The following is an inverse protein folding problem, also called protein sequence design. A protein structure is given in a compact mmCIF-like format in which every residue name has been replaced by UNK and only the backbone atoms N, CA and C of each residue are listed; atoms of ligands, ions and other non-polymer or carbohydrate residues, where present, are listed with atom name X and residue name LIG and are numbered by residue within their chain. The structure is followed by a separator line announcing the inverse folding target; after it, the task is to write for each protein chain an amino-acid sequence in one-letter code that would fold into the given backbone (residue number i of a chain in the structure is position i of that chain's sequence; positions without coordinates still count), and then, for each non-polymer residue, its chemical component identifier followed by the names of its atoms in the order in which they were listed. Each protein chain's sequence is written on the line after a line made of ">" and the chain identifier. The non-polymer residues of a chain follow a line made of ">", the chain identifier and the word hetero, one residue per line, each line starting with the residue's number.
data_IF_876764348876
#
_entry.id   IF_876764348876
#
_cell.length_a   1.000
_cell.length_b   1.000
_cell.length_c   1.000
_cell.angle_alpha   90.00
_cell.angle_beta   90.00
_cell.angle_gamma   90.00
#
_symmetry.space_group_name_H-M   'P 1'
#
loop_
_entity.id
_entity.type
_entity.pdbx_description
1 polymer ?
#
# COMPACT_ATOMS: atom_id res chain seq x y z
N UNK A 1 10.66 -1.09 26.75
CA UNK A 1 10.48 0.47 26.12
C UNK A 1 9.35 -0.29 24.64
N UNK A 2 8.42 -1.39 25.00
CA UNK A 2 7.71 -1.47 23.74
C UNK A 2 6.88 -0.40 22.94
N UNK A 3 7.72 0.10 21.98
CA UNK A 3 7.15 1.13 20.74
C UNK A 3 6.42 0.87 20.01
N UNK A 4 5.00 0.43 20.65
CA UNK A 4 3.65 -0.06 19.44
C UNK A 4 3.62 1.19 18.25
N UNK A 5 4.87 1.00 17.29
CA UNK A 5 4.85 1.75 15.77
C UNK A 5 3.70 1.51 14.75
N UNK A 6 2.82 2.40 14.91
CA UNK A 6 1.87 2.28 13.16
C UNK A 6 2.54 3.29 12.96
N UNK A 7 2.78 2.60 11.66
CA UNK A 7 3.21 3.44 10.30
C UNK A 7 1.90 3.05 8.84
N UNK A 8 2.51 4.15 8.74
CA UNK A 8 1.28 4.70 7.43
C UNK A 8 2.13 5.35 6.21
N UNK A 9 1.76 4.29 5.00
CA UNK A 9 2.50 4.99 3.94
C UNK A 9 1.58 4.55 3.12
N UNK A 10 1.45 5.83 2.30
CA UNK A 10 0.95 5.69 0.58
C UNK A 10 1.39 5.14 -0.62
N UNK A 11 0.88 4.41 -1.11
CA UNK A 11 1.07 4.07 -2.44
C UNK A 11 0.42 5.05 -3.53
N UNK A 12 0.54 5.47 -4.18
CA UNK A 12 0.15 5.64 -5.22
C UNK A 12 0.22 5.50 -6.77
N UNK A 13 -0.19 4.67 -7.34
CA UNK A 13 -0.31 4.10 -8.82
C UNK A 13 0.05 4.78 -9.79
N UNK A 14 0.54 4.71 -11.01
CA UNK A 14 0.48 5.04 -11.64
C UNK A 14 -0.44 5.75 -12.59
N UNK A 15 -0.86 6.41 -13.04
CA UNK A 15 -2.22 6.44 -14.33
C UNK A 15 -2.09 5.29 -15.53
N UNK A 16 -3.41 5.18 -15.58
CA UNK A 16 -3.54 3.77 -16.89
C UNK A 16 -3.80 4.92 -17.98
N UNK A 17 -3.40 4.57 -19.25
CA UNK A 17 -3.42 5.14 -20.57
C UNK A 17 -4.51 5.77 -20.54
N UNK A 18 -5.80 4.93 -20.23
CA UNK A 18 -6.94 5.22 -20.44
C UNK A 18 -7.35 6.80 -19.53
N UNK A 19 -7.10 6.67 -18.65
CA UNK A 19 -7.31 7.63 -17.05
C UNK A 19 -6.62 9.32 -17.89
N UNK A 20 -4.97 8.82 -18.31
CA UNK A 20 -4.29 9.91 -19.04
C UNK A 20 -5.02 10.53 -20.15
N UNK A 21 -5.75 9.72 -20.98
CA UNK A 21 -6.29 10.42 -22.44
C UNK A 21 -7.48 11.01 -22.26
N UNK A 22 -8.44 10.57 -20.97
CA UNK A 22 -9.50 10.89 -20.18
C UNK A 22 -9.47 12.48 -19.88
N UNK A 23 -8.47 12.14 -18.91
CA UNK A 23 -8.33 13.72 -17.99
C UNK A 23 -6.69 13.68 -17.55
N UNK A 24 -5.94 14.44 -18.10
CA UNK A 24 -4.45 14.86 -18.20
C UNK A 24 -4.51 15.83 -16.80
N UNK A 25 -5.81 16.18 -16.08
CA UNK A 25 -5.46 17.17 -15.03
C UNK A 25 -5.35 16.27 -13.71
N UNK A 26 -4.42 16.03 -13.15
CA UNK A 26 -4.11 15.53 -11.60
C UNK A 26 -4.48 16.28 -10.48
N UNK A 27 -5.10 15.70 -9.83
CA UNK A 27 -5.61 16.81 -8.83
C UNK A 27 -4.60 16.05 -7.14
N UNK A 28 -3.67 15.69 -7.34
CA UNK A 28 -2.82 15.12 -6.48
C UNK A 28 -1.08 15.82 -6.91
N UNK A 29 -0.77 16.31 -5.83
CA UNK A 29 0.95 16.62 -5.65
C UNK A 29 1.27 16.36 -4.51
N UNK A 30 2.73 15.43 -4.41
CA UNK A 30 3.74 14.52 -3.89
C UNK A 30 4.51 15.83 -3.29
N UNK A 31 5.01 16.41 -2.07
CA UNK A 31 6.26 16.89 -1.93
C UNK A 31 6.85 16.04 -0.63
N UNK A 32 8.01 15.37 -0.95
CA UNK A 32 8.60 14.33 0.28
C UNK A 32 7.26 14.01 0.74
N UNK A 33 6.40 13.77 1.74
CA UNK A 33 6.01 12.93 2.76
C UNK A 33 4.63 13.48 2.78
N UNK A 34 4.28 15.17 2.19
CA UNK A 34 2.67 15.24 2.18
C UNK A 34 2.75 14.89 0.76
N UNK A 35 1.04 14.67 1.19
CA UNK A 35 0.36 14.46 -0.11
C UNK A 35 -0.46 15.45 -0.14
N UNK A 36 -0.45 15.74 -0.98
CA UNK A 36 -1.19 17.37 -1.65
C UNK A 36 -2.13 17.27 -2.41
N UNK A 37 -3.64 17.05 -2.27
CA UNK A 37 -4.83 17.26 -2.60
C UNK A 37 -5.23 18.91 -3.47
N UNK A 38 -5.81 18.75 -4.70
CA UNK A 38 -6.10 20.05 -5.17
C UNK A 38 -7.26 19.70 -5.27
N UNK A 39 -8.69 20.27 -4.94
CA UNK A 39 -9.80 20.55 -4.42
C UNK A 39 -10.37 21.32 -6.06
N UNK A 40 -10.65 21.11 -7.43
CA UNK A 40 -11.40 21.60 -8.45
C UNK A 40 -12.52 21.81 -8.52
N UNK A 41 -13.65 21.14 -7.81
CA UNK A 41 -14.99 20.97 -7.63
C UNK A 41 -15.57 22.29 -6.91
N UNK A 42 -15.00 23.26 -6.46
CA UNK A 42 -15.93 24.34 -5.60
C UNK A 42 -15.25 25.57 -6.95
N UNK A 43 -15.62 25.30 -7.84
CA UNK A 43 -15.35 26.50 -8.96
C UNK A 43 -16.55 26.93 -9.97
N UNK A 44 -18.07 26.87 -8.96
CA UNK A 44 -19.37 26.41 -9.21
C UNK A 44 -19.76 27.47 -8.34
N UNK A 45 -20.29 28.69 -8.59
CA UNK A 45 -20.94 29.61 -8.05
C UNK A 45 -20.57 30.44 -6.30
N UNK A 46 -19.57 31.01 -6.82
CA UNK A 46 -19.30 32.73 -5.85
C UNK A 46 -18.71 33.69 -6.87
N UNK A 47 -19.21 34.74 -6.41
CA UNK A 47 -18.77 36.07 -7.49
C UNK A 47 -17.60 36.13 -7.33
N UNK A 48 -16.91 36.52 -8.48
CA UNK A 48 -16.07 37.24 -8.75
C UNK A 48 -14.48 38.12 -8.11
N UNK A 49 -14.32 37.35 -6.32
CA UNK A 49 -13.41 37.62 -6.04
C UNK A 49 -12.64 36.74 -5.14
N UNK A 50 -13.14 35.19 -5.29
CA UNK A 50 -12.63 33.69 -4.61
C UNK A 50 -11.93 33.19 -5.23
N UNK A 51 -10.34 33.52 -4.91
CA UNK A 51 -9.00 33.11 -5.72
C UNK A 51 -8.62 32.25 -4.42
N UNK A 52 -9.55 30.71 -4.25
CA UNK A 52 -9.07 29.65 -3.04
C UNK A 52 -8.99 28.82 -3.74
N UNK A 53 -8.61 28.37 -4.25
CA UNK A 53 -8.04 26.51 -4.68
C UNK A 53 -7.39 26.35 -3.12
N UNK A 54 -8.64 25.50 -2.94
CA UNK A 54 -8.49 24.95 -1.34
C UNK A 54 -7.92 23.72 -1.41
N UNK A 55 -6.53 23.67 -1.24
CA UNK A 55 -5.28 22.37 -1.13
C UNK A 55 -5.72 21.42 0.25
N UNK A 56 -5.65 20.62 0.45
CA UNK A 56 -5.78 19.60 1.71
C UNK A 56 -3.79 18.94 1.91
N UNK A 57 -3.31 19.03 2.71
CA UNK A 57 -2.42 18.76 2.83
C UNK A 57 -2.38 17.63 4.34
N UNK A 58 -2.20 15.84 3.42
CA UNK A 58 -1.90 14.87 4.58
C UNK A 58 -0.11 14.26 4.82
N UNK A 59 0.21 14.49 5.53
CA UNK A 59 1.23 14.39 6.02
C UNK A 59 1.56 12.35 6.67
N UNK A 60 2.55 11.72 5.95
CA UNK A 60 2.67 10.34 6.35
C UNK A 60 3.89 9.97 6.03
N UNK A 61 4.05 9.08 6.76
CA UNK A 61 5.89 8.28 7.12
C UNK A 61 6.66 8.29 5.48
N UNK A 62 5.45 8.39 4.69
CA UNK A 62 6.74 7.80 3.51
C UNK A 62 5.22 7.57 2.33
N UNK A 63 5.80 8.07 1.22
CA UNK A 63 4.43 7.88 0.00
C UNK A 63 5.34 7.20 -1.16
N UNK A 64 4.84 6.42 -1.47
CA UNK A 64 5.63 5.90 -2.92
C UNK A 64 4.85 6.12 -4.20
N UNK A 65 5.82 6.02 -5.63
CA UNK A 65 5.31 6.57 -6.61
C UNK A 65 5.14 7.70 -6.70
N UNK A 66 5.04 8.59 -8.21
CA UNK A 66 4.93 9.79 -8.53
C UNK A 66 3.69 9.66 -9.37
N UNK A 67 3.26 10.87 -9.49
CA UNK A 67 1.51 11.53 -10.38
C UNK A 67 2.28 11.46 -11.54
N UNK A 68 3.26 11.86 -12.12
CA UNK A 68 3.62 12.18 -13.32
C UNK A 68 4.61 11.39 -14.14
N UNK A 69 4.99 9.93 -13.18
CA UNK A 69 5.89 9.47 -13.91
C UNK A 69 5.34 7.98 -14.20
N UNK A 70 5.42 7.30 -15.54
CA UNK A 70 4.73 6.47 -15.71
C UNK A 70 5.33 5.09 -14.83
N UNK A 71 6.79 5.30 -14.49
CA UNK A 71 7.12 3.91 -13.83
C UNK A 71 8.38 4.56 -12.78
N UNK A 72 8.19 4.81 -12.02
CA UNK A 72 9.46 5.36 -11.03
C UNK A 72 9.74 3.87 -10.68
N UNK A 73 11.47 3.91 -10.09
CA UNK A 73 11.81 2.57 -9.49
C UNK A 73 11.72 2.56 -8.30
N UNK A 74 10.97 3.52 -7.50
CA UNK A 74 10.40 3.96 -6.66
C UNK A 74 8.85 3.34 -6.19
N UNK A 75 8.25 2.72 -7.31
CA UNK A 75 7.65 2.17 -7.07
C UNK A 75 7.07 0.98 -7.38
N UNK A 76 8.31 0.47 -7.28
CA UNK A 76 8.53 -1.36 -7.77
C UNK A 76 7.92 -2.00 -6.22
N UNK A 77 7.79 -3.50 -6.82
CA UNK A 77 7.14 -4.41 -5.28
C UNK A 77 8.42 -4.73 -4.27
N UNK A 78 9.63 -4.66 -5.08
CA UNK A 78 10.91 -4.80 -4.32
C UNK A 78 11.31 -3.30 -3.37
N UNK A 79 10.87 -2.58 -3.75
CA UNK A 79 11.44 -0.97 -2.83
C UNK A 79 10.05 -1.17 -1.90
N UNK A 80 8.79 -0.91 -2.26
CA UNK A 80 7.69 -1.69 -0.82
C UNK A 80 8.29 -2.61 -0.13
N UNK A 81 8.58 -3.47 -0.72
CA UNK A 81 8.94 -4.74 0.43
C UNK A 81 10.23 -4.44 1.26
N UNK A 82 11.36 -3.39 0.47
CA UNK A 82 12.56 -3.53 1.32
C UNK A 82 12.01 -2.26 2.44
N UNK A 83 11.63 -1.21 2.44
CA UNK A 83 10.90 -0.12 3.08
C UNK A 83 9.91 -0.82 4.57
N UNK A 84 8.72 -1.49 3.89
CA UNK A 84 7.62 -1.60 4.95
C UNK A 84 7.64 -3.33 4.91
N UNK A 85 8.26 -4.40 4.35
CA UNK A 85 8.49 -6.00 4.44
C UNK A 85 9.21 -6.08 4.86
N UNK A 86 10.94 -6.02 4.94
CA UNK A 86 11.75 -6.44 5.63
C UNK A 86 11.80 -5.94 7.31
N UNK A 87 11.63 -4.63 7.42
CA UNK A 87 11.29 -4.22 8.84
C UNK A 87 10.52 -5.39 9.23
N UNK A 88 9.49 -5.40 8.93
CA UNK A 88 8.03 -6.50 9.25
C UNK A 88 8.72 -8.06 9.66
N UNK A 89 9.67 -8.33 8.46
CA UNK A 89 10.42 -9.97 8.35
C UNK A 89 11.70 -9.73 10.15
N UNK A 90 12.08 -8.61 10.11
CA UNK A 90 12.85 -8.71 11.20
C UNK A 90 12.44 -8.55 12.42
N UNK A 91 11.16 -7.93 12.85
CA UNK A 91 10.21 -8.31 13.76
C UNK A 91 10.12 -9.39 14.41
N UNK A 92 9.14 -9.89 12.72
CA UNK A 92 8.78 -11.70 13.33
C UNK A 92 10.29 -12.37 13.71
N UNK A 93 11.28 -12.12 13.46
CA UNK A 93 12.29 -12.90 14.03
C UNK A 93 12.50 -12.46 15.24
N UNK A 94 12.44 -11.43 15.97
CA UNK A 94 13.03 -10.82 17.33
C UNK A 94 11.77 -11.43 18.11
N UNK A 95 10.58 -12.11 17.28
CA UNK A 95 9.50 -12.74 18.14
C UNK A 95 8.27 -11.56 18.52
N UNK A 96 8.26 -10.77 17.56
CA UNK A 96 7.19 -10.01 17.74
C UNK A 96 6.27 -9.82 16.71
N UNK A 97 4.95 -9.99 17.31
CA UNK A 97 3.27 -9.82 16.44
C UNK A 97 3.42 -8.79 15.06
N UNK A 98 3.81 -8.78 13.95
CA UNK A 98 3.44 -8.02 12.80
C UNK A 98 2.36 -7.94 12.09
N UNK A 99 1.56 -6.67 11.92
CA UNK A 99 0.15 -6.83 11.38
C UNK A 99 0.37 -5.60 9.91
N UNK A 100 -0.18 -5.41 8.78
CA UNK A 100 0.36 -4.90 7.32
C UNK A 100 -1.12 -5.13 6.80
N UNK A 101 -2.00 -4.07 6.60
CA UNK A 101 -3.40 -3.79 6.04
C UNK A 101 -2.85 -2.53 4.70
N UNK A 102 -3.60 -3.12 3.93
CA UNK A 102 -3.46 -2.59 2.35
C UNK A 102 -5.30 -1.98 2.96
N UNK A 103 -5.32 -0.37 2.58
CA UNK A 103 -6.82 0.12 2.45
C UNK A 103 -6.53 0.66 0.94
N UNK A 104 -7.82 1.17 0.84
CA UNK A 104 -8.07 1.99 -0.59
C UNK A 104 -9.31 1.88 -1.36
N UNK A 105 -9.70 2.33 -2.26
CA UNK A 105 -11.07 2.15 -2.70
C UNK A 105 -10.80 0.56 -4.20
N UNK A 106 -11.28 0.57 -4.89
CA UNK A 106 -11.06 -0.91 -6.09
C UNK A 106 -10.28 -0.33 -7.35
N UNK A 107 -9.36 -1.26 -7.56
CA UNK A 107 -8.46 -0.24 -8.66
C UNK A 107 -7.64 0.38 -8.11
N UNK A 108 -7.67 0.45 -6.54
CA UNK A 108 -6.18 1.68 -6.51
C UNK A 108 -4.72 0.34 -6.27
N UNK A 109 -4.87 -1.15 -6.48
CA UNK A 109 -3.71 -1.36 -6.61
C UNK A 109 -3.48 -2.20 -4.79
N UNK A 110 -4.64 -2.20 -4.25
CA UNK A 110 -4.18 -3.64 -2.88
C UNK A 110 -3.74 -4.33 -3.08
N UNK A 111 -4.79 -5.05 -4.11
CA UNK A 111 -4.24 -6.30 -4.28
C UNK A 111 -2.74 -6.73 -4.63
N UNK A 112 -2.59 -5.49 -6.11
CA UNK A 112 -1.36 -5.71 -6.54
C UNK A 112 0.03 -5.63 -5.45
N UNK A 113 0.02 -4.85 -4.67
CA UNK A 113 1.13 -4.85 -3.19
C UNK A 113 1.01 -5.66 -2.84
N UNK A 114 -0.32 -6.40 -2.10
CA UNK A 114 -0.24 -7.64 -0.77
C UNK A 114 0.08 -8.89 -1.93
N UNK A 115 -0.38 -9.40 -2.94
CA UNK A 115 -0.15 -10.29 -3.97
C UNK A 115 1.20 -10.64 -4.94
N UNK A 116 0.73 -8.71 -5.45
CA UNK A 116 1.55 -8.55 -6.48
C UNK A 116 0.98 -9.27 -7.92
N UNK A 117 1.91 -9.95 -8.84
CA UNK A 117 2.20 -10.56 -10.43
C UNK A 117 3.04 -12.14 -10.38
N UNK A 118 2.50 -12.79 -11.27
CA UNK A 118 3.82 -13.61 -11.28
C UNK A 118 5.40 -13.45 -11.70
N UNK A 119 5.75 -12.12 -12.55
CA UNK A 119 6.70 -11.49 -13.05
C UNK A 119 6.90 -10.57 -11.71
N UNK A 120 6.37 -9.44 -10.92
CA UNK A 120 6.63 -8.60 -9.93
C UNK A 120 5.69 -9.28 -8.52
N UNK A 121 6.44 -10.32 -7.67
CA UNK A 121 5.87 -10.86 -6.36
C UNK A 121 5.49 -9.82 -5.41
N UNK A 122 4.11 -9.82 -4.56
CA UNK A 122 3.84 -8.35 -3.34
C UNK A 122 4.55 -8.78 -2.34
N UNK A 123 4.39 -8.30 -1.50
CA UNK A 123 4.80 -8.56 -0.16
C UNK A 123 4.20 -9.65 0.31
N UNK A 124 3.73 -10.53 0.41
CA UNK A 124 2.67 -11.52 0.95
C UNK A 124 4.34 -12.51 0.86
N UNK A 125 4.72 -12.76 -0.30
CA UNK A 125 5.34 -14.23 -1.65
C UNK A 125 7.04 -13.39 -0.56
N UNK A 126 7.02 -12.72 -1.11
CA UNK A 126 8.60 -11.42 -0.45
C UNK A 126 8.55 -11.91 1.25
N UNK A 127 7.61 -11.93 1.78
CA UNK A 127 8.13 -12.06 3.19
C UNK A 127 7.83 -13.39 3.73
N UNK A 128 7.27 -14.50 3.19
CA UNK A 128 7.23 -15.50 2.96
C UNK A 128 8.66 -16.40 2.68
N UNK A 129 9.31 -16.11 1.59
CA UNK A 129 10.72 -16.39 0.77
C UNK A 129 11.73 -15.66 1.89
N UNK A 130 11.43 -14.57 2.54
CA UNK A 130 12.22 -14.37 3.46
C UNK A 130 12.59 -14.90 4.68
N UNK A 131 11.18 -15.18 5.17
CA UNK A 131 11.40 -16.22 6.29
C UNK A 131 11.31 -17.47 6.26
N UNK A 132 11.53 -18.55 5.29
CA UNK A 132 12.14 -19.54 4.49
C UNK A 132 13.39 -20.04 4.42
N UNK A 133 13.93 -18.63 3.75
CA UNK A 133 15.56 -18.44 3.75
C UNK A 133 16.33 -18.15 4.95
N UNK A 134 15.58 -17.28 6.09
CA UNK A 134 15.85 -17.23 7.48
C UNK A 134 16.02 -18.95 8.45
N UNK A 135 15.03 -19.36 8.27
CA UNK A 135 14.90 -21.06 8.52
C UNK A 135 15.82 -22.11 7.82
N UNK A 136 15.95 -21.81 7.06
CA UNK A 136 17.24 -22.65 5.79
C UNK A 136 18.54 -22.34 6.41
N UNK A 137 18.64 -20.76 6.24
CA UNK A 137 19.96 -20.64 7.07
C UNK A 137 20.52 -20.83 8.76
N UNK A 138 19.67 -20.82 9.42
CA UNK A 138 19.67 -21.06 10.66
C UNK A 138 19.31 -22.35 11.05
N UNK A 139 18.81 -23.46 10.52
CA UNK A 139 18.69 -24.88 10.88
C UNK A 139 19.64 -25.34 11.79
N UNK A 140 20.10 -26.09 12.90
CA UNK A 140 20.72 -26.21 13.96
C UNK A 140 20.35 -27.52 14.72
N UNK A 141 21.08 -28.25 15.04
CA UNK A 141 20.93 -29.03 16.38
C UNK A 141 19.62 -28.49 17.03
N UNK A 142 20.46 -27.17 17.67
CA UNK A 142 19.45 -26.47 19.05
C UNK A 142 18.27 -25.89 18.76
N UNK A 143 18.28 -25.60 17.44
CA UNK A 143 17.08 -24.93 16.94
C UNK A 143 15.54 -25.54 16.21
N UNK A 144 14.79 -25.59 16.26
CA UNK A 144 13.47 -26.24 15.91
C UNK A 144 12.60 -25.72 15.39
N UNK A 145 12.50 -25.18 13.87
CA UNK A 145 11.92 -24.39 13.43
C UNK A 145 10.34 -25.16 12.61
N UNK A 146 8.72 -24.18 13.03
CA UNK A 146 7.85 -24.62 11.88
C UNK A 146 7.29 -23.31 11.85
N UNK A 147 6.98 -23.63 10.18
CA UNK A 147 6.54 -22.16 9.71
C UNK A 147 4.85 -22.76 9.56
N UNK A 148 3.95 -21.93 9.86
CA UNK A 148 2.29 -22.00 9.45
C UNK A 148 1.51 -21.30 8.41
N UNK A 149 1.27 -21.41 7.38
CA UNK A 149 0.21 -20.28 6.69
C UNK A 149 -0.99 -20.66 6.82
N UNK A 150 -2.09 -19.91 6.92
CA UNK A 150 -3.20 -19.83 6.83
C UNK A 150 -3.78 -18.76 5.81
N UNK A 151 -4.81 -18.61 5.12
CA UNK A 151 -5.59 -17.53 4.09
C UNK A 151 -6.93 -17.40 4.68
N UNK A 152 -7.54 -16.56 4.79
CA UNK A 152 -8.71 -16.54 4.62
C UNK A 152 -9.76 -15.44 4.16
N UNK A 153 -11.05 -15.89 3.55
CA UNK A 153 -11.54 -14.47 2.51
C UNK A 153 -13.18 -14.06 3.66
N UNK A 154 -13.29 -12.91 4.16
CA UNK A 154 -14.28 -12.11 4.66
C UNK A 154 -15.12 -11.85 3.30
N UNK A 155 -16.12 -12.49 3.25
CA UNK A 155 -17.47 -12.33 2.65
C UNK A 155 -18.80 -12.05 3.54
N UNK A 156 -19.46 -10.89 3.11
CA UNK A 156 -20.61 -10.73 3.70
C UNK A 156 -22.05 -11.58 2.76
N UNK A 157 -22.51 -12.13 3.42
CA UNK A 157 -23.82 -13.11 2.96
C UNK A 157 -24.86 -12.04 3.29
N UNK A 158 -25.67 -11.93 2.25
CA UNK A 158 -26.84 -11.27 1.96
C UNK A 158 -27.78 -12.22 2.10
N UNK A 159 -28.43 -12.90 3.07
CA UNK A 159 -29.18 -13.93 2.85
C UNK A 159 -30.76 -12.83 2.83
N UNK A 160 -31.17 -12.65 1.36
CA UNK A 160 -32.62 -12.09 0.80
C UNK A 160 -33.52 -13.32 1.01
N UNK A 161 -34.15 -13.44 1.88
CA UNK A 161 -35.48 -13.52 2.38
C UNK A 161 -36.62 -13.65 1.25
N UNK A 162 -36.10 -13.81 0.44
CA UNK A 162 -37.87 -13.60 -0.28
C UNK A 162 -38.63 -15.40 0.05
N UNK A 163 -39.60 -15.56 0.80
CA UNK A 163 -40.31 -16.05 0.88
C UNK A 163 -41.38 -16.06 -0.33
N UNK A 164 -41.66 -17.11 -0.87
CA UNK A 164 -42.58 -17.36 -2.17
C UNK A 164 -44.05 -17.98 -1.06
#
# INVERSE_FOLDING_TARGET
>A
MLMSNLYVVARIRPLTFQEFKENPKHYLTIRENELILINSKEVGCASVADHRVRTRVFTLDHIFGAVNQYSSEDNSQATIYNYVGKPAVDYLKDGYNCSLFAYGMTGTGKTHTIFGSEKDPGLILRVCDALLNHVKSNENVYTKYELKISQYTLCKYYFTNRAI
#
